data_IF_852139777284
#
_entry.id   IF_852139777284
#
_cell.length_a   1.000
_cell.length_b   1.000
_cell.length_c   1.000
_cell.angle_alpha   90.00
_cell.angle_beta   90.00
_cell.angle_gamma   90.00
#
_symmetry.space_group_name_H-M   'P 1'
#
loop_
_entity.id
_entity.type
_entity.pdbx_description
1 polymer ?
#
# COMPACT_ATOMS: atom_id res chain seq x y z
N UNK A 1 -17.46 1.80 -14.51
CA UNK A 1 -16.23 0.82 -14.31
C UNK A 1 -15.10 1.78 -13.17
N UNK A 2 -15.10 1.16 -11.66
CA UNK A 2 -14.89 1.76 -10.91
C UNK A 2 -13.72 2.54 -10.57
N UNK A 3 -13.43 3.71 -9.88
CA UNK A 3 -12.63 5.18 -9.46
C UNK A 3 -11.93 4.84 -8.66
N UNK A 4 -12.08 3.06 -8.12
CA UNK A 4 -10.83 2.68 -6.94
C UNK A 4 -9.41 2.79 -7.10
N UNK A 5 -8.65 3.02 -8.12
CA UNK A 5 -7.22 2.83 -8.62
C UNK A 5 -7.03 4.06 -8.20
N UNK A 6 -7.65 5.38 -8.14
CA UNK A 6 -6.71 6.27 -7.85
C UNK A 6 -6.91 6.53 -6.84
N UNK A 7 -6.96 5.79 -5.65
CA UNK A 7 -7.10 5.84 -3.94
C UNK A 7 -5.63 5.20 -3.22
N UNK A 8 -5.52 3.83 -3.88
CA UNK A 8 -4.63 2.92 -3.28
C UNK A 8 -3.25 3.35 -2.94
N UNK A 9 -2.75 4.18 -3.94
CA UNK A 9 -1.44 4.57 -3.78
C UNK A 9 -0.82 5.84 -3.31
N UNK A 10 -1.69 6.54 -2.67
CA UNK A 10 -1.40 7.85 -1.73
C UNK A 10 -1.19 7.03 -0.35
N UNK A 11 -1.53 5.76 -0.03
CA UNK A 11 -1.24 4.95 0.98
C UNK A 11 -0.12 4.86 1.21
N UNK A 12 1.27 5.13 0.56
CA UNK A 12 2.56 4.62 0.94
C UNK A 12 3.03 6.32 2.24
N UNK A 13 2.39 7.22 2.04
CA UNK A 13 3.16 8.40 2.67
C UNK A 13 2.00 8.84 3.71
N UNK A 14 0.15 8.64 3.31
CA UNK A 14 -0.19 8.77 4.59
C UNK A 14 -1.50 7.45 4.56
N UNK A 15 -1.32 6.98 5.76
CA UNK A 15 -1.60 4.85 5.81
C UNK A 15 -2.90 5.61 6.80
N UNK A 16 -4.18 6.42 5.72
CA UNK A 16 -5.09 6.82 6.26
C UNK A 16 -6.24 6.91 4.90
N UNK A 17 -5.77 6.48 3.67
CA UNK A 17 -6.74 6.24 2.87
C UNK A 17 -7.42 5.09 2.79
N UNK A 18 -8.51 4.84 3.70
CA UNK A 18 -9.58 3.93 3.84
C UNK A 18 -10.19 3.31 1.87
N UNK A 19 -10.07 2.28 1.82
CA UNK A 19 -11.22 1.47 0.33
C UNK A 19 -12.40 2.45 0.27
N UNK A 20 -12.58 3.83 0.13
CA UNK A 20 -13.71 3.93 -0.03
C UNK A 20 -13.82 4.43 -1.30
N UNK A 21 -14.86 3.52 -2.17
CA UNK A 21 -15.10 3.74 -3.31
C UNK A 21 -15.82 4.91 -3.58
N UNK A 22 -15.71 6.28 -3.69
CA UNK A 22 -16.29 7.67 -3.89
C UNK A 22 -16.70 7.58 -5.43
N UNK A 23 -17.94 7.46 -5.80
CA UNK A 23 -18.13 7.42 -7.58
C UNK A 23 -18.05 9.12 -7.47
N UNK A 24 -17.34 9.55 -8.44
CA UNK A 24 -17.50 10.98 -8.71
C UNK A 24 -19.05 11.46 -9.46
N UNK A 25 -19.28 13.07 -9.04
CA UNK A 25 -20.91 13.03 -9.41
C UNK A 25 -20.03 13.09 -11.26
N UNK A 26 -21.43 12.76 -12.00
CA UNK A 26 -21.37 12.63 -13.07
C UNK A 26 -22.26 14.42 -13.48
N UNK A 27 -21.10 14.81 -14.39
CA UNK A 27 -21.78 16.12 -14.83
C UNK A 27 -21.46 16.03 -16.18
N UNK A 28 -22.24 16.44 -16.80
CA UNK A 28 -23.17 16.65 -18.51
C UNK A 28 -22.14 16.36 -19.37
N UNK A 29 -23.45 15.34 -20.16
CA UNK A 29 -24.01 15.39 -21.62
C UNK A 29 -23.56 16.50 -22.81
N UNK A 30 -22.69 16.37 -23.98
CA UNK A 30 -23.45 15.58 -25.17
C UNK A 30 -22.53 14.82 -25.97
N UNK A 31 -22.72 14.51 -27.89
CA UNK A 31 -23.76 14.14 -27.81
C UNK A 31 -23.60 12.70 -28.44
N UNK A 32 -25.35 12.53 -29.01
CA UNK A 32 -25.56 11.12 -29.88
C UNK A 32 -24.34 10.42 -30.76
N UNK A 33 -24.08 9.11 -30.70
CA UNK A 33 -23.54 8.92 -31.53
C UNK A 33 -24.59 7.52 -32.42
N UNK A 34 -24.82 7.52 -33.75
CA UNK A 34 -25.74 6.77 -34.06
C UNK A 34 -26.12 5.60 -33.40
N UNK A 35 -27.05 4.73 -33.64
CA UNK A 35 -27.71 3.52 -33.56
C UNK A 35 -27.18 2.34 -34.66
N UNK A 36 -26.90 1.59 -34.64
CA UNK A 36 -26.17 0.76 -35.45
C UNK A 36 -26.83 -0.68 -35.04
N UNK A 37 -27.83 -1.02 -35.88
CA UNK A 37 -29.21 -2.51 -35.79
C UNK A 37 -28.79 -3.48 -34.97
N UNK A 38 -29.96 -4.38 -34.91
CA UNK A 38 -30.58 -5.23 -34.19
C UNK A 38 -28.91 -6.60 -34.38
N UNK A 39 -28.82 -7.31 -33.76
CA UNK A 39 -27.95 -8.22 -34.02
C UNK A 39 -28.97 -9.47 -33.01
N UNK A 40 -28.93 -10.68 -33.68
CA UNK A 40 -30.02 -11.73 -33.02
C UNK A 40 -29.80 -12.64 -32.15
N UNK A 41 -30.59 -12.58 -30.83
CA UNK A 41 -30.85 -13.90 -29.50
C UNK A 41 -29.98 -14.55 -29.60
N UNK A 42 -28.58 -15.08 -28.79
CA UNK A 42 -28.10 -16.68 -28.77
C UNK A 42 -29.58 -17.57 -28.68
N UNK A 43 -29.35 -18.59 -28.92
CA UNK A 43 -29.61 -20.22 -28.33
C UNK A 43 -29.43 -20.72 -27.24
N UNK A 44 -30.31 -21.31 -26.17
CA UNK A 44 -30.03 -22.39 -24.83
C UNK A 44 -29.15 -23.28 -25.65
N UNK A 45 -27.74 -23.80 -24.82
CA UNK A 45 -27.36 -24.76 -25.19
C UNK A 45 -28.03 -25.82 -24.21
N UNK A 46 -27.46 -27.04 -24.36
CA UNK A 46 -27.88 -28.34 -23.58
C UNK A 46 -27.53 -28.18 -22.25
N UNK A 47 -28.08 -28.88 -21.06
CA UNK A 47 -27.64 -28.76 -20.09
C UNK A 47 -26.32 -30.47 -20.47
N UNK A 48 -25.15 -29.97 -19.45
CA UNK A 48 -24.19 -31.47 -19.58
C UNK A 48 -24.50 -32.68 -18.50
N UNK A 49 -24.10 -33.82 -19.13
CA UNK A 49 -24.61 -35.12 -18.48
C UNK A 49 -23.76 -35.60 -17.20
N UNK A 50 -23.94 -36.08 -16.12
CA UNK A 50 -22.86 -36.94 -14.86
C UNK A 50 -21.84 -37.28 -15.12
N UNK A 51 -20.75 -36.64 -14.54
CA UNK A 51 -19.52 -37.17 -14.63
C UNK A 51 -19.10 -38.67 -13.74
N UNK A 52 -18.54 -39.17 -14.08
CA UNK A 52 -18.04 -41.01 -13.22
C UNK A 52 -17.54 -40.86 -12.30
N UNK A 53 -17.56 -41.14 -10.71
CA UNK A 53 -16.81 -41.32 -9.92
C UNK A 53 -15.37 -42.03 -9.96
N UNK A 54 -14.30 -40.77 -9.18
CA UNK A 54 -13.19 -41.45 -8.74
C UNK A 54 -12.74 -42.46 -8.01
N UNK A 55 -11.88 -43.04 -8.66
CA UNK A 55 -11.23 -44.42 -7.79
C UNK A 55 -10.20 -43.33 -6.92
N UNK A 56 -10.17 -43.74 -5.58
CA UNK A 56 -9.16 -43.86 -4.55
C UNK A 56 -7.99 -44.68 -5.15
N UNK A 57 -6.45 -43.83 -5.02
CA UNK A 57 -5.46 -44.29 -5.19
C UNK A 57 -4.52 -44.40 -3.53
N UNK A 58 -4.06 -45.23 -3.13
CA UNK A 58 -3.84 -45.29 -1.75
C UNK A 58 -2.16 -45.05 -2.33
N UNK A 59 -2.15 -43.61 -0.96
CA UNK A 59 -0.97 -43.64 -1.46
C UNK A 59 0.62 -44.78 -0.39
N UNK A 60 1.73 -44.49 -1.10
CA UNK A 60 3.03 -45.42 -1.11
C UNK A 60 3.72 -44.46 -0.19
N UNK A 61 3.95 -44.43 1.45
CA UNK A 61 4.92 -44.08 2.03
C UNK A 61 6.44 -43.79 1.21
N UNK A 62 6.72 -42.71 1.57
CA UNK A 62 8.02 -41.43 0.97
C UNK A 62 8.79 -41.74 2.01
N UNK A 63 10.50 -42.65 1.97
CA UNK A 63 11.13 -42.56 3.52
C UNK A 63 11.43 -41.05 3.36
N UNK A 64 11.56 -40.51 4.45
CA UNK A 64 12.18 -39.34 5.28
C UNK A 64 13.30 -39.29 4.38
N UNK A 65 13.28 -37.83 4.25
CA UNK A 65 14.80 -36.88 4.15
C UNK A 65 14.86 -36.55 5.18
N UNK A 66 16.48 -36.58 5.84
CA UNK A 66 16.97 -35.77 6.93
C UNK A 66 16.77 -34.12 6.79
N UNK A 67 16.07 -33.69 7.28
CA UNK A 67 16.36 -31.93 7.37
C UNK A 67 17.37 -31.32 7.90
N UNK A 68 18.04 -31.10 6.88
CA UNK A 68 19.07 -30.04 7.76
C UNK A 68 18.70 -28.90 7.94
N UNK A 69 18.95 -28.48 9.56
CA UNK A 69 18.35 -27.02 10.25
C UNK A 69 18.84 -25.89 9.31
N UNK A 70 17.99 -25.16 8.72
CA UNK A 70 18.74 -23.65 8.24
C UNK A 70 19.65 -22.36 8.92
N UNK A 71 21.11 -22.50 8.60
CA UNK A 71 21.65 -21.85 9.16
C UNK A 71 21.54 -20.36 9.61
N UNK A 72 20.93 -20.29 10.42
CA UNK A 72 20.06 -18.30 10.67
C UNK A 72 21.77 -17.85 10.79
N UNK A 73 21.47 -16.86 9.76
CA UNK A 73 22.57 -15.49 9.26
C UNK A 73 22.27 -14.97 11.22
N UNK A 74 23.43 -14.94 11.62
CA UNK A 74 23.68 -13.97 12.73
C UNK A 74 23.55 -12.60 12.35
N UNK A 75 22.35 -12.19 12.29
CA UNK A 75 21.56 -10.42 12.95
C UNK A 75 22.88 -9.67 13.38
N UNK A 76 23.45 -8.49 12.60
CA UNK A 76 24.55 -8.04 13.05
C UNK A 76 23.98 -7.53 14.87
N UNK A 77 24.92 -7.92 15.97
CA UNK A 77 24.66 -7.41 16.94
C UNK A 77 24.38 -6.16 17.31
N UNK A 78 23.89 -5.23 17.02
CA UNK A 78 23.47 -3.85 17.12
C UNK A 78 23.85 -3.51 18.63
N UNK A 79 24.70 -2.71 18.77
CA UNK A 79 25.08 -2.74 20.08
C UNK A 79 24.02 -1.79 20.73
N UNK A 80 23.84 -2.00 21.95
CA UNK A 80 22.76 -1.63 22.63
C UNK A 80 23.04 -0.05 23.71
N UNK A 81 23.68 1.04 22.51
CA UNK A 81 23.75 2.57 22.62
C UNK A 81 22.78 2.69 23.30
N UNK A 82 22.34 3.25 24.45
CA UNK A 82 21.19 4.10 24.94
C UNK A 82 20.99 4.88 23.84
N UNK A 83 19.63 5.26 24.32
CA UNK A 83 19.14 6.26 23.46
C UNK A 83 19.42 7.94 24.49
N UNK A 84 20.18 7.90 25.43
CA UNK A 84 20.53 8.88 26.14
C UNK A 84 20.90 9.90 25.65
N UNK A 85 21.51 9.66 24.20
CA UNK A 85 22.46 11.83 23.97
C UNK A 85 21.42 11.90 22.80
N UNK A 86 20.32 10.97 21.99
CA UNK A 86 19.49 11.52 20.54
C UNK A 86 18.89 12.51 20.77
N UNK A 87 19.04 13.89 20.21
CA UNK A 87 18.76 14.64 20.19
C UNK A 87 16.94 14.61 18.68
N UNK A 88 16.05 14.93 19.19
CA UNK A 88 15.01 14.84 17.63
C UNK A 88 15.45 16.33 16.89
N UNK A 89 15.46 15.64 15.74
CA UNK A 89 15.98 16.53 14.13
C UNK A 89 15.20 18.32 15.09
N UNK A 90 15.97 18.90 14.48
CA UNK A 90 15.41 20.76 14.75
C UNK A 90 14.42 21.13 13.68
N UNK A 91 12.96 21.75 14.20
CA UNK A 91 12.13 22.46 13.07
C UNK A 91 11.05 21.82 13.87
N UNK A 92 10.08 22.61 12.88
CA UNK A 92 8.39 22.30 13.54
C UNK A 92 8.13 20.60 13.20
N UNK A 93 7.67 20.00 14.44
CA UNK A 93 7.18 19.02 14.17
C UNK A 93 6.51 17.86 12.53
N UNK A 94 5.75 19.10 12.26
CA UNK A 94 5.24 18.71 10.82
C UNK A 94 6.36 18.13 10.00
N UNK A 95 7.37 19.27 9.97
CA UNK A 95 7.91 19.42 8.84
C UNK A 95 9.28 18.16 9.12
N UNK A 96 9.32 17.13 10.18
CA UNK A 96 10.10 16.14 10.72
C UNK A 96 9.56 15.45 9.64
N UNK A 97 8.29 15.36 10.29
CA UNK A 97 6.90 14.15 9.56
C UNK A 97 7.15 14.24 7.91
N UNK A 98 6.89 15.52 7.41
CA UNK A 98 7.09 15.33 5.95
C UNK A 98 8.00 15.22 5.48
N UNK A 99 9.63 15.47 5.67
CA UNK A 99 10.59 15.14 5.86
C UNK A 99 10.67 13.85 5.50
N UNK A 100 10.95 13.39 6.68
CA UNK A 100 10.83 11.13 7.02
C UNK A 100 10.01 11.22 6.07
N UNK A 101 8.66 11.20 5.50
CA UNK A 101 7.55 11.00 4.75
C UNK A 101 8.31 10.66 3.24
N UNK A 102 9.11 11.68 2.87
CA UNK A 102 10.00 12.13 1.31
C UNK A 102 10.88 11.21 1.69
N UNK A 103 11.59 11.43 2.64
CA UNK A 103 12.76 10.25 2.52
C UNK A 103 12.79 8.78 2.23
N UNK A 104 11.78 8.44 2.57
CA UNK A 104 11.99 6.76 2.37
C UNK A 104 11.96 6.65 0.64
N UNK A 105 11.53 7.54 -0.26
CA UNK A 105 11.68 7.85 -1.82
C UNK A 105 13.14 7.84 -2.09
N UNK A 106 14.00 8.26 -1.20
CA UNK A 106 15.56 8.10 -1.44
C UNK A 106 16.06 7.14 -1.29
N UNK A 107 15.42 6.07 -0.28
CA UNK A 107 15.82 4.43 -0.68
C UNK A 107 16.55 3.95 -1.61
N UNK A 108 17.31 3.01 -2.16
CA UNK A 108 17.67 2.69 -3.11
C UNK A 108 16.14 1.24 -3.86
N UNK A 109 15.80 0.81 -2.92
CA UNK A 109 14.43 0.25 -2.75
C UNK A 109 13.51 0.91 -1.35
N UNK A 110 12.31 0.67 -1.22
CA UNK A 110 11.34 0.06 -0.30
C UNK A 110 10.11 -0.76 -0.79
N UNK A 111 9.93 -1.36 0.99
CA UNK A 111 9.14 -2.35 0.99
C UNK A 111 7.80 -1.55 1.59
N UNK A 112 6.61 -1.46 1.47
CA UNK A 112 5.60 -0.81 2.30
C UNK A 112 4.57 -1.55 2.40
N UNK A 113 4.80 -2.06 3.37
CA UNK A 113 2.73 -3.21 3.57
C UNK A 113 2.52 -2.80 4.39
N UNK A 114 1.03 -2.29 4.12
CA UNK A 114 -0.28 -1.74 5.29
C UNK A 114 -1.54 -2.42 4.80
N UNK A 115 -1.57 -3.09 6.54
CA UNK A 115 -2.63 -4.00 7.18
C UNK A 115 -4.16 -2.61 7.77
N UNK A 116 -5.03 -2.67 6.58
CA UNK A 116 -6.25 -1.83 7.74
C UNK A 116 -6.98 -3.53 8.15
N UNK A 117 -7.42 -3.00 9.75
CA UNK A 117 -8.07 -3.84 10.41
C UNK A 117 -9.91 -3.00 10.54
N UNK A 118 -10.67 -2.99 9.52
CA UNK A 118 -11.84 -2.80 9.80
C UNK A 118 -12.78 -2.74 10.45
N UNK A 119 -13.76 -1.85 10.81
CA UNK A 119 -14.50 -1.88 11.87
C UNK A 119 -15.63 -3.08 11.73
N UNK A 120 -15.70 -3.36 10.74
CA UNK A 120 -16.67 -5.27 10.25
C UNK A 120 -15.64 -5.79 11.16
N UNK A 121 -14.27 -5.84 11.32
CA UNK A 121 -13.38 -7.20 11.72
C UNK A 121 -12.75 -7.68 10.28
N UNK A 122 -12.73 -7.73 9.07
CA UNK A 122 -12.12 -7.71 7.97
C UNK A 122 -11.40 -7.19 8.44
N UNK A 123 -9.70 -7.27 7.37
CA UNK A 123 -8.66 -7.07 7.61
C UNK A 123 -8.40 -6.85 5.89
N UNK A 124 -7.65 -6.24 5.54
CA UNK A 124 -7.46 -6.17 4.44
C UNK A 124 -5.47 -5.97 3.53
N UNK A 125 -4.92 -6.19 3.13
CA UNK A 125 -3.00 -5.98 2.92
C UNK A 125 -3.02 -5.09 1.76
N UNK A 126 -2.63 -4.00 1.48
CA UNK A 126 -1.71 -3.62 0.15
C UNK A 126 0.10 -3.79 0.79
N UNK A 127 0.55 -3.99 -0.25
CA UNK A 127 1.92 -3.90 -0.36
C UNK A 127 2.24 -3.06 -1.88
N UNK A 128 3.21 -2.57 -1.61
CA UNK A 128 3.99 -1.82 -2.55
C UNK A 128 5.08 -2.02 -2.07
N UNK A 129 6.66 -2.51 -3.59
CA UNK A 129 7.64 -2.26 -3.45
C UNK A 129 7.77 -1.30 -4.42
N UNK A 130 9.11 -0.38 -4.37
CA UNK A 130 9.36 0.72 -5.17
C UNK A 130 10.98 0.08 -5.07
N UNK A 131 11.57 0.24 -6.23
CA UNK A 131 12.84 0.11 -6.74
C UNK A 131 13.29 1.30 -7.52
N UNK A 132 14.46 2.49 -6.93
CA UNK A 132 14.68 3.64 -7.99
C UNK A 132 15.48 3.21 -9.21
N UNK A 133 14.98 3.77 -10.02
CA UNK A 133 14.17 4.71 -10.38
C UNK A 133 12.35 5.01 -10.98
N UNK A 134 12.58 3.68 -11.15
CA UNK A 134 11.99 2.73 -12.54
C UNK A 134 10.63 2.07 -12.02
N UNK A 135 11.01 1.37 -11.26
CA UNK A 135 10.59 -0.04 -10.95
C UNK A 135 8.68 -0.02 -9.55
N UNK A 136 7.95 -0.28 -10.03
CA UNK A 136 6.62 -0.75 -9.22
C UNK A 136 6.37 -2.01 -9.11
N UNK A 137 5.71 -2.49 -8.09
CA UNK A 137 5.31 -3.73 -7.66
C UNK A 137 4.00 -3.32 -6.46
N UNK A 138 2.76 -3.78 -6.91
CA UNK A 138 1.68 -2.96 -6.13
C UNK A 138 0.99 -4.29 -6.63
N UNK A 139 0.28 -5.46 -4.93
CA UNK A 139 -0.76 -5.75 -4.26
C UNK A 139 -1.86 -5.42 -3.69
N UNK A 140 -2.79 -5.27 -4.27
CA UNK A 140 -3.77 -4.43 -3.98
C UNK A 140 -4.71 -5.52 -2.77
N UNK A 141 -5.38 -4.69 -1.91
CA UNK A 141 -6.29 -5.95 -1.23
C UNK A 141 -7.40 -6.61 -1.73
N UNK A 142 -8.06 -6.59 -2.94
CA UNK A 142 -8.30 -7.47 -3.81
C UNK A 142 -8.16 -8.39 -4.42
N UNK A 143 -6.54 -8.70 -4.62
CA UNK A 143 -6.11 -9.78 -4.57
C UNK A 143 -5.51 -9.06 -6.11
N UNK A 144 -5.50 -7.75 -6.99
CA UNK A 144 -5.09 -7.39 -8.31
C UNK A 144 -3.68 -6.87 -7.66
N UNK A 145 -2.87 -7.47 -8.93
CA UNK A 145 -1.13 -7.18 -8.80
C UNK A 145 -1.19 -6.46 -9.97
N UNK A 146 -0.24 -5.87 -9.73
CA UNK A 146 0.96 -4.69 -10.76
C UNK A 146 2.15 -4.55 -10.96
N UNK A 147 2.40 -4.42 -12.01
CA UNK A 147 3.63 -3.96 -12.01
C UNK A 147 3.95 -2.84 -13.05
N UNK A 148 4.82 -1.82 -12.99
CA UNK A 148 5.06 -0.95 -13.35
C UNK A 148 6.25 -0.33 -14.03
N UNK A 149 6.62 0.08 -14.86
CA UNK A 149 8.33 0.38 -15.49
C UNK A 149 8.33 1.17 -16.18
N UNK A 150 8.90 2.74 -15.57
CA UNK A 150 8.91 3.49 -16.02
C UNK A 150 9.06 3.50 -17.62
N UNK A 151 8.36 3.92 -19.02
CA UNK A 151 8.76 4.18 -20.18
C UNK A 151 8.76 2.70 -20.86
N UNK A 152 8.15 1.42 -20.06
CA UNK A 152 8.10 0.54 -20.65
C UNK A 152 6.39 0.05 -20.67
N UNK A 153 5.98 0.44 -19.60
CA UNK A 153 4.56 -0.05 -19.48
C UNK A 153 4.04 -0.29 -18.39
N UNK A 154 2.96 -0.14 -17.66
CA UNK A 154 2.27 -1.14 -16.72
C UNK A 154 1.94 -2.62 -17.04
N UNK A 155 1.55 -3.97 -16.26
CA UNK A 155 0.97 -4.85 -16.30
C UNK A 155 -0.07 -5.27 -15.14
N UNK A 156 -1.04 -5.90 -15.23
CA UNK A 156 -1.78 -6.18 -14.41
C UNK A 156 -2.11 -7.54 -14.38
N UNK A 157 -2.18 -8.36 -13.41
CA UNK A 157 -2.34 -9.92 -13.01
C UNK A 157 -4.10 -10.01 -13.20
N UNK A 158 -4.30 -11.08 -14.19
CA UNK A 158 -5.40 -11.41 -14.58
C UNK A 158 -5.71 -12.72 -14.30
N UNK A 159 -5.97 -13.28 -13.26
CA UNK A 159 -5.62 -14.72 -13.19
C UNK A 159 -4.09 -15.12 -12.78
N UNK A 160 -3.74 -16.39 -13.85
CA UNK A 160 -2.75 -16.30 -13.78
C UNK A 160 -1.37 -15.76 -14.91
N UNK A 161 -2.43 -15.01 -15.74
CA UNK A 161 -1.38 -14.33 -16.70
C UNK A 161 -1.24 -12.69 -16.55
N UNK A 162 -0.62 -12.06 -17.04
CA UNK A 162 -0.10 -10.95 -17.07
C UNK A 162 -0.74 -9.93 -18.48
N UNK A 163 -1.49 -9.19 -18.30
CA UNK A 163 -1.96 -8.05 -19.70
C UNK A 163 -1.13 -6.95 -19.51
N UNK A 164 -0.69 -6.27 -20.59
CA UNK A 164 -0.03 -5.48 -20.92
C UNK A 164 -1.23 -4.14 -20.81
N UNK A 165 -0.94 -2.84 -19.82
CA UNK A 165 -2.08 -1.36 -19.84
C UNK A 165 -1.14 -0.65 -20.52
N UNK A 166 0.14 -0.76 -21.02
CA UNK A 166 0.66 0.34 -21.31
C UNK A 166 1.15 1.44 -20.80
N UNK A 167 2.24 2.73 -21.65
CA UNK A 167 2.99 3.58 -20.63
C UNK A 167 1.97 4.61 -19.63
N UNK A 168 1.06 5.01 -20.28
CA UNK A 168 0.56 5.93 -19.94
C UNK A 168 -0.38 5.32 -18.62
N UNK A 169 -0.67 3.62 -18.07
CA UNK A 169 -0.52 3.25 -17.00
C UNK A 169 0.52 3.24 -15.97
N UNK A 170 1.60 3.26 -16.47
CA UNK A 170 2.52 3.75 -15.65
C UNK A 170 3.01 4.59 -15.06
N UNK A 171 3.17 5.74 -16.24
CA UNK A 171 3.15 6.75 -15.96
C UNK A 171 1.95 7.75 -14.74
N UNK A 172 0.68 6.73 -14.75
CA UNK A 172 -0.18 7.08 -13.45
C UNK A 172 0.20 6.44 -12.28
N UNK A 173 0.93 5.30 -11.83
CA UNK A 173 1.48 5.11 -10.58
C UNK A 173 2.76 5.93 -10.34
N UNK A 174 3.63 6.31 -11.26
CA UNK A 174 5.02 6.94 -11.18
C UNK A 174 4.23 8.45 -10.32
N UNK A 175 2.89 8.99 -11.07
CA UNK A 175 2.69 10.38 -10.78
C UNK A 175 2.24 10.15 -9.00
N UNK A 176 1.90 9.41 -8.48
CA UNK A 176 1.36 9.49 -6.93
C UNK A 176 2.99 9.39 -6.17
N UNK A 177 3.81 8.86 -6.83
CA UNK A 177 5.31 9.54 -6.33
C UNK A 177 6.61 10.36 -6.69
N UNK A 178 5.41 11.21 -7.22
CA UNK A 178 5.90 13.12 -7.64
C UNK A 178 6.12 13.25 -6.05
N UNK A 179 7.25 13.78 -5.73
CA UNK A 179 7.17 15.12 -4.74
C UNK A 179 6.36 15.94 -4.52
N UNK A 180 5.49 16.50 -5.49
CA UNK A 180 4.86 17.56 -5.18
C UNK A 180 3.11 16.84 -5.14
N UNK A 181 3.16 15.46 -5.57
CA UNK A 181 1.96 15.08 -5.16
C UNK A 181 1.91 14.27 -3.54
N UNK A 182 3.16 14.45 -2.82
CA UNK A 182 3.18 14.00 -1.69
C UNK A 182 3.11 15.63 -1.03
N UNK A 183 4.07 16.24 -1.28
CA UNK A 183 3.35 17.58 -0.72
C UNK A 183 2.28 18.03 -0.51
N UNK A 184 1.26 18.08 -1.64
CA UNK A 184 0.09 18.17 -1.72
C UNK A 184 -0.65 17.34 -0.40
N UNK A 185 -0.43 16.07 -1.07
CA UNK A 185 -1.32 15.29 -0.10
C UNK A 185 -0.71 15.35 1.63
N UNK A 186 0.19 15.68 1.92
CA UNK A 186 1.13 16.17 3.38
C UNK A 186 0.13 17.48 3.57
N UNK A 187 -0.38 18.20 3.03
CA UNK A 187 -1.18 19.08 3.16
C UNK A 187 -2.52 19.27 3.75
N UNK A 188 -3.14 17.67 4.04
CA UNK A 188 -4.18 17.06 4.74
C UNK A 188 -3.53 17.16 6.24
N UNK A 189 -2.50 16.78 6.59
CA UNK A 189 -2.25 16.67 7.88
C UNK A 189 -2.48 18.13 8.65
N UNK A 190 -3.18 17.78 9.76
CA UNK A 190 -3.68 19.29 10.66
C UNK A 190 -2.37 19.95 11.61
N UNK A 191 -1.99 20.96 11.06
CA UNK A 191 -0.39 21.66 11.46
C UNK A 191 -0.42 21.70 13.07
N UNK A 192 -1.71 22.19 13.64
CA UNK A 192 -1.53 22.14 14.98
C UNK A 192 -0.97 21.15 16.14
N UNK A 193 -1.52 20.08 15.71
CA UNK A 193 -1.62 18.45 16.34
C UNK A 193 -0.57 18.13 16.15
N UNK A 194 0.34 18.62 16.04
CA UNK A 194 1.68 17.46 15.58
C UNK A 194 2.91 17.50 16.66
N UNK A 195 3.34 16.36 17.37
CA UNK A 195 3.42 16.25 18.72
C UNK A 195 4.62 15.05 18.70
N UNK A 196 5.27 15.60 19.43
CA UNK A 196 6.83 14.72 19.68
C UNK A 196 6.55 14.28 20.92
N UNK A 197 6.57 12.41 21.18
CA UNK A 197 6.35 11.88 21.93
C UNK A 197 7.49 11.53 23.01
N UNK A 198 8.44 11.27 21.78
CA UNK A 198 9.63 10.47 22.82
C UNK A 198 10.09 9.49 21.99
N UNK A 199 11.72 9.26 22.69
CA UNK A 199 12.37 8.55 21.55
C UNK A 199 12.20 7.36 22.12
N UNK A 200 12.14 5.80 21.19
CA UNK A 200 12.04 4.70 21.42
C UNK A 200 13.07 3.87 20.51
N UNK A 201 12.78 2.29 20.96
CA UNK A 201 13.25 1.40 20.13
C UNK A 201 11.94 0.42 19.33
N UNK A 202 12.55 0.55 18.32
CA UNK A 202 11.81 -0.20 17.33
C UNK A 202 12.55 -1.58 17.19
N UNK A 203 12.34 -2.57 17.14
CA UNK A 203 13.13 -3.67 16.88
C UNK A 203 14.20 -3.66 17.14
N UNK A 204 14.68 -3.24 18.01
CA UNK A 204 16.58 -2.55 18.04
C UNK A 204 16.62 -1.14 17.32
N UNK A 205 15.88 -0.44 16.61
CA UNK A 205 16.47 0.70 16.31
C UNK A 205 15.91 1.69 17.13
N UNK A 206 17.13 2.64 17.29
CA UNK A 206 16.55 4.17 17.77
C UNK A 206 15.10 4.64 16.73
N UNK A 207 14.39 5.08 16.71
CA UNK A 207 13.34 5.96 16.76
C UNK A 207 12.88 7.20 17.36
N UNK A 208 12.54 8.20 16.70
CA UNK A 208 11.74 9.04 16.91
C UNK A 208 9.84 9.09 17.09
N UNK A 209 9.88 9.31 17.71
CA UNK A 209 7.93 9.29 18.03
C UNK A 209 7.45 10.08 17.56
N UNK A 210 6.21 10.32 17.09
CA UNK A 210 5.19 11.78 16.84
C UNK A 210 3.64 11.40 16.95
N UNK A 211 2.84 12.11 17.43
CA UNK A 211 1.81 11.73 17.03
C UNK A 211 1.28 13.12 16.22
N UNK A 212 -0.08 12.85 15.36
CA UNK A 212 -0.53 13.79 14.68
C UNK A 212 -2.10 13.91 14.41
N UNK A 213 -2.97 14.35 14.20
CA UNK A 213 -4.61 14.34 14.00
C UNK A 213 -4.35 14.40 12.29
N UNK A 214 -5.30 14.31 11.18
CA UNK A 214 -5.21 13.98 10.29
C UNK A 214 -6.79 14.36 9.92
N UNK A 215 -6.90 14.83 8.59
CA UNK A 215 -8.58 15.29 8.31
C UNK A 215 -8.23 14.87 6.21
N UNK A 216 -8.76 13.92 6.51
CA UNK A 216 -9.09 13.37 4.73
C UNK A 216 -10.14 13.63 4.14
N UNK A 217 -10.20 14.00 2.92
CA UNK A 217 -11.50 14.53 2.43
C UNK A 217 -11.85 16.15 2.66
N UNK A 218 -12.74 16.64 1.97
CA UNK A 218 -13.40 18.24 1.74
C UNK A 218 -14.79 18.48 2.50
N UNK A 219 -14.82 19.08 3.40
CA UNK A 219 -16.55 19.70 3.73
C UNK A 219 -16.66 18.56 5.09
N UNK A 220 -17.96 18.22 4.95
CA UNK A 220 -18.49 16.99 6.17
C UNK A 220 -18.42 15.84 5.93
N UNK A 221 -17.71 15.71 4.71
CA UNK A 221 -17.63 14.84 4.73
C UNK A 221 -15.53 14.10 4.96
N UNK A 222 -15.32 14.62 5.48
CA UNK A 222 -14.07 14.53 5.79
C UNK A 222 -13.85 13.23 6.87
N UNK A 223 -13.14 12.76 7.02
CA UNK A 223 -12.56 11.58 7.88
C UNK A 223 -11.50 12.19 8.27
N UNK A 224 -11.80 11.79 10.00
CA UNK A 224 -10.47 12.39 10.69
C UNK A 224 -9.84 11.05 11.58
N UNK A 225 -8.72 11.41 11.92
CA UNK A 225 -8.00 10.48 12.15
C UNK A 225 -7.15 10.48 13.27
N UNK A 226 -6.22 9.57 13.99
CA UNK A 226 -5.43 9.92 14.93
C UNK A 226 -4.44 9.08 14.14
N UNK A 227 -3.04 9.52 14.51
CA UNK A 227 -1.64 9.04 13.79
C UNK A 227 -0.33 9.28 14.81
N UNK A 228 -0.08 7.79 14.75
CA UNK A 228 1.58 7.75 15.48
C UNK A 228 2.10 7.18 14.39
N UNK A 229 3.76 7.78 14.10
CA UNK A 229 4.50 7.58 13.92
C UNK A 229 5.94 7.51 14.12
N UNK A 230 6.94 6.48 13.65
CA UNK A 230 8.01 6.18 14.03
C UNK A 230 8.96 6.19 13.10
N UNK A 231 9.93 7.34 13.18
CA UNK A 231 10.98 7.98 12.06
C UNK A 231 12.13 7.53 13.28
N UNK A 232 13.10 6.94 12.35
CA UNK A 232 14.57 6.59 12.60
C UNK A 232 15.80 7.94 13.11
N UNK A 233 16.02 7.39 13.90
CA UNK A 233 17.02 8.61 14.92
C UNK A 233 18.16 9.12 13.73
N UNK A 234 18.93 7.92 12.94
CA UNK A 234 19.71 7.97 12.58
C UNK A 234 19.97 8.30 10.62
N UNK A 235 18.71 8.30 10.13
CA UNK A 235 18.39 8.15 8.66
C UNK A 235 17.21 9.04 8.18
N UNK A 236 16.29 9.41 9.40
CA UNK A 236 15.48 10.19 9.28
C UNK A 236 14.23 9.80 8.52
N UNK A 237 14.05 8.38 8.29
CA UNK A 237 12.73 7.63 7.56
C UNK A 237 11.91 7.02 8.32
N UNK A 238 10.38 6.92 7.94
CA UNK A 238 9.29 6.25 8.47
C UNK A 238 9.95 4.78 8.73
N UNK A 239 9.62 4.41 9.72
CA UNK A 239 9.69 3.01 9.64
C UNK A 239 8.48 1.97 10.12
N UNK A 240 7.40 2.58 10.47
CA UNK A 240 6.20 2.66 11.25
C UNK A 240 5.16 3.59 11.34
N UNK A 241 3.62 3.92 11.28
CA UNK A 241 2.92 3.93 11.03
C UNK A 241 1.35 3.43 11.49
N UNK A 242 0.99 3.90 12.78
CA UNK A 242 0.21 3.70 13.39
C UNK A 242 -0.93 4.58 13.13
N UNK A 243 -2.53 3.93 12.61
CA UNK A 243 -3.62 5.49 12.21
C UNK A 243 -4.97 4.62 13.34
N UNK A 244 -5.18 5.13 14.02
CA UNK A 244 -6.74 5.37 13.79
C UNK A 244 -7.81 5.88 13.20
N UNK A 245 -8.93 5.58 12.29
CA UNK A 245 -9.64 6.75 11.72
C UNK A 245 -10.90 6.29 11.91
N UNK A 246 -12.02 7.60 11.41
CA UNK A 246 -13.34 6.61 11.04
C UNK A 246 -13.21 6.40 9.93
N UNK A 247 -13.99 5.27 10.03
CA UNK A 247 -14.61 4.07 8.77
C UNK A 247 -15.39 5.02 8.08
N UNK A 248 -14.57 4.62 6.63
CA UNK A 248 -15.56 5.17 4.91
C UNK A 248 -17.11 4.53 4.75
N UNK A 249 -16.75 2.95 5.43
CA UNK A 249 -17.45 2.23 5.27
C UNK A 249 -18.82 2.39 6.24
N UNK A 250 -18.29 1.94 7.16
CA UNK A 250 -19.10 1.86 8.58
C UNK A 250 -19.24 3.11 9.63
N UNK A 251 -20.19 3.98 9.25
CA UNK A 251 -20.24 5.17 9.94
C UNK A 251 -20.08 5.07 11.43
N UNK A 252 -19.13 6.24 12.07
CA UNK A 252 -19.27 6.14 13.49
C UNK A 252 -18.44 4.78 14.13
N UNK A 253 -18.03 3.81 13.31
CA UNK A 253 -16.89 2.54 13.94
C UNK A 253 -15.48 3.50 13.20
N UNK A 254 -14.59 3.05 13.72
CA UNK A 254 -13.13 3.35 13.69
C UNK A 254 -12.25 2.03 12.74
N UNK A 255 -11.33 2.14 11.83
CA UNK A 255 -10.69 1.49 11.14
C UNK A 255 -9.02 1.69 11.99
N UNK A 256 -8.75 0.06 12.10
CA UNK A 256 -7.29 0.65 12.80
C UNK A 256 -6.58 0.67 11.32
N UNK A 257 -5.17 1.22 11.05
CA UNK A 257 -4.20 1.21 9.63
C UNK A 257 -3.05 1.35 10.97
N UNK A 258 -2.12 -0.34 10.31
CA UNK A 258 -0.54 -0.74 10.48
C UNK A 258 -0.03 -0.49 8.99
N UNK A 259 0.91 1.00 9.01
CA UNK A 259 2.14 0.41 8.08
C UNK A 259 3.20 0.66 8.33
N UNK A 260 3.86 -0.66 7.70
CA UNK A 260 5.54 -1.14 8.20
C UNK A 260 6.00 -0.82 6.96
N UNK A 261 7.48 -0.43 6.89
CA UNK A 261 8.38 -0.14 6.08
C UNK A 261 10.04 -0.66 5.86
N UNK A 262 10.19 -1.24 4.95
CA UNK A 262 11.44 -1.99 4.98
C UNK A 262 12.19 -1.02 3.76
N UNK A 263 13.34 -0.84 3.92
CA UNK A 263 14.43 -0.03 3.11
C UNK A 263 15.69 -0.96 2.74
N UNK A 264 16.11 -0.35 1.51
CA UNK A 264 17.20 -0.91 0.99
C UNK A 264 17.20 -2.63 1.00
N UNK A 265 16.37 -3.12 0.57
CA UNK A 265 16.32 -4.45 1.11
C UNK A 265 16.61 -5.11 -1.17
N UNK A 266 17.32 -6.34 -0.71
CA UNK A 266 17.12 -6.86 -2.46
C UNK A 266 16.04 -6.87 -2.69
N UNK A 267 15.56 -6.53 -3.88
CA UNK A 267 13.93 -6.25 -4.42
C UNK A 267 14.40 -6.01 -5.86
N UNK A 268 14.04 -7.36 -6.79
CA UNK A 268 13.99 -7.11 -8.34
C UNK A 268 12.74 -7.04 -9.22
N UNK A 269 12.54 -6.41 -9.92
CA UNK A 269 11.02 -5.81 -10.23
C UNK A 269 11.57 -5.61 -11.77
N UNK A 270 10.64 -7.00 -13.03
CA UNK A 270 10.72 -7.46 -14.10
C UNK A 270 9.55 -7.27 -14.41
N UNK A 271 9.65 -6.83 -16.22
CA UNK A 271 8.40 -7.14 -16.94
C UNK A 271 7.99 -8.54 -16.55
N UNK A 272 6.69 -8.68 -16.65
CA UNK A 272 6.61 -10.33 -17.15
C UNK A 272 6.49 -11.02 -18.62
N UNK A 273 6.67 -12.03 -18.89
CA UNK A 273 6.84 -12.65 -19.82
C UNK A 273 5.82 -13.04 -20.37
#
# INVERSE_FOLDING_TARGET
>A
MKPIFNFALGLLLVGMIGCGGAAAPATNVPPTLAQATNAPQATNAPQATNAPQATVLSATAAPAVPTAAPTQATAPTVATGGTGDLKPPAGAPLDVVKKASLKAFEAASVRAKTVIDAADGSSITLLIEYVKPDRLHVVQPDGNEYIAIKGKGAWQKVGDKWEAQGVEAADMFFGFLDPKAIEEMLKLIQVDSVQFVGAELLDGRPVFVYTYKTKVGTGEQAIEGSSKIWIGALDERAYRQETVSESPVNKGKQDHILATYEYDIPITIEAPQ
#
